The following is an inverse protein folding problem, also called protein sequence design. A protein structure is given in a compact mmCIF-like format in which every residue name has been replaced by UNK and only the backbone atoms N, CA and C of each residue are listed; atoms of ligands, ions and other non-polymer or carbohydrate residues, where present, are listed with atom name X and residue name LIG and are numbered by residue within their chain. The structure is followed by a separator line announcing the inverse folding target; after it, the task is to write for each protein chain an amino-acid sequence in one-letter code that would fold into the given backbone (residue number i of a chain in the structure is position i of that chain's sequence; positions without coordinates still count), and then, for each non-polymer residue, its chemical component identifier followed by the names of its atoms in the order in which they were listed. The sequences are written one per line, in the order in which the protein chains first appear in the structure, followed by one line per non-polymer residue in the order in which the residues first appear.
data_IF_492327902560
#
_entry.id   IF_492327902560
#
_cell.length_a   1.000
_cell.length_b   1.000
_cell.length_c   1.000
_cell.angle_alpha   90.00
_cell.angle_beta   90.00
_cell.angle_gamma   90.00
#
_symmetry.space_group_name_H-M   'P 1'
#
loop_
_entity.id
_entity.type
_entity.pdbx_description
1 polymer ?
#
# COMPACT_ATOMS: atom_id res chain seq x y z
N UNK A 1 -0.60 -53.53 -0.24
CA UNK A 1 -0.56 -52.81 0.62
C UNK A 1 0.08 -51.63 0.86
N UNK A 2 -0.21 -50.55 0.92
CA UNK A 2 0.35 -49.13 1.23
C UNK A 2 1.39 -48.83 -0.24
N UNK A 3 1.43 -47.46 -0.87
CA UNK A 3 0.89 -46.19 -0.81
C UNK A 3 0.30 -45.50 -1.88
N UNK A 4 -0.85 -45.01 -1.79
CA UNK A 4 -1.30 -43.86 -2.70
C UNK A 4 -0.72 -42.70 -1.60
N UNK A 5 -0.27 -41.69 -2.32
CA UNK A 5 -0.21 -40.64 -1.85
C UNK A 5 1.22 -39.67 -2.94
N UNK A 6 1.17 -39.41 -3.69
CA UNK A 6 2.08 -38.30 -4.02
C UNK A 6 1.22 -37.44 -5.16
N UNK A 7 0.25 -37.09 -4.99
CA UNK A 7 -0.30 -36.17 -5.45
C UNK A 7 -1.27 -35.23 -4.32
N UNK A 8 -0.81 -34.06 -3.94
CA UNK A 8 -0.34 -33.00 -3.19
C UNK A 8 -0.02 -31.82 -3.08
N UNK A 9 0.75 -31.73 -4.02
CA UNK A 9 2.05 -30.40 -3.91
C UNK A 9 2.00 -29.81 -5.20
N UNK A 10 0.78 -29.32 -6.11
CA UNK A 10 1.12 -28.23 -7.05
C UNK A 10 -0.34 -27.61 -7.14
N UNK A 11 -1.16 -27.90 -6.15
CA UNK A 11 -2.41 -27.30 -6.17
C UNK A 11 -2.86 -26.14 -5.40
N UNK A 12 -1.15 -25.47 -5.42
CA UNK A 12 -1.31 -24.15 -4.81
C UNK A 12 -1.01 -22.69 -5.64
N UNK A 13 -0.84 -23.01 -6.90
CA UNK A 13 -0.09 -21.98 -7.49
C UNK A 13 -0.62 -20.69 -8.50
N UNK A 14 -2.11 -21.15 -8.40
CA UNK A 14 -3.18 -20.36 -9.43
C UNK A 14 -4.49 -20.04 -8.79
N UNK A 15 -4.25 -18.77 -7.65
CA UNK A 15 -4.93 -17.97 -7.00
C UNK A 15 -4.42 -16.91 -8.22
N UNK A 16 -4.71 -16.71 -9.05
CA UNK A 16 -4.49 -15.12 -9.66
C UNK A 16 -5.83 -14.03 -9.16
N UNK A 17 -5.23 -13.44 -8.01
CA UNK A 17 -6.09 -12.66 -7.34
C UNK A 17 -7.04 -11.92 -9.17
N UNK A 18 -7.91 -11.90 -9.57
CA UNK A 18 -8.80 -10.47 -9.97
C UNK A 18 -8.25 -9.30 -9.44
N UNK A 19 -7.53 -9.16 -10.17
CA UNK A 19 -6.86 -7.17 -10.32
C UNK A 19 -7.93 -6.17 -10.58
N UNK A 20 -9.14 -6.23 -8.64
CA UNK A 20 -9.77 -4.99 -8.66
C UNK A 20 -8.40 -4.47 -8.81
N UNK A 21 -7.93 -3.70 -9.53
CA UNK A 21 -6.82 -2.81 -9.60
C UNK A 21 -6.38 -1.97 -8.50
N UNK A 22 -5.51 -2.79 -7.97
CA UNK A 22 -4.50 -1.94 -6.43
C UNK A 22 -4.13 -0.37 -6.97
N UNK A 23 -5.24 0.20 -7.31
CA UNK A 23 -4.65 1.47 -7.89
C UNK A 23 -4.42 2.71 -7.23
N UNK A 24 -3.33 3.58 -7.16
CA UNK A 24 -3.01 4.86 -6.61
C UNK A 24 -3.48 5.42 -7.28
N UNK A 25 -4.04 6.80 -7.12
CA UNK A 25 -4.83 7.85 -7.84
C UNK A 25 -3.37 9.07 -7.67
N UNK A 26 -3.40 9.84 -8.93
CA UNK A 26 -2.75 10.60 -8.80
C UNK A 26 -2.76 12.02 -7.97
N UNK A 27 -3.23 12.56 -6.86
CA UNK A 27 -3.27 12.95 -5.66
C UNK A 27 -2.75 12.65 -4.52
N UNK A 28 -2.60 10.81 -4.47
CA UNK A 28 -1.25 10.39 -3.75
C UNK A 28 -0.44 10.69 -3.98
N UNK A 29 0.19 10.29 -5.38
CA UNK A 29 2.07 10.64 -5.69
C UNK A 29 1.36 12.45 -5.27
N UNK A 30 1.49 13.18 -5.73
CA UNK A 30 1.18 14.31 -5.64
C UNK A 30 1.59 14.75 -4.15
N UNK A 31 0.61 14.13 -3.23
CA UNK A 31 1.09 14.47 -1.80
C UNK A 31 2.24 13.86 -1.57
N UNK A 32 2.94 12.37 -1.89
CA UNK A 32 4.28 12.08 -1.70
C UNK A 32 5.10 12.86 -1.85
N UNK A 33 5.00 13.30 -2.87
CA UNK A 33 6.31 14.11 -3.93
C UNK A 33 5.94 15.55 -3.07
N UNK A 34 5.05 16.31 -2.65
CA UNK A 34 4.44 17.45 -2.51
C UNK A 34 4.76 18.24 -3.49
N UNK A 35 4.41 17.90 -4.67
CA UNK A 35 4.06 18.55 -6.05
C UNK A 35 2.82 18.11 -7.22
N UNK A 36 2.06 19.42 -6.74
CA UNK A 36 0.72 19.16 -7.10
C UNK A 36 0.41 19.82 -9.23
N UNK A 37 -0.27 19.17 -9.38
CA UNK A 37 -0.79 19.47 -10.96
C UNK A 37 0.31 19.51 -11.94
N UNK A 38 1.06 18.78 -11.67
CA UNK A 38 2.29 17.86 -12.89
C UNK A 38 1.68 17.23 -13.90
N UNK A 39 1.98 17.57 -14.98
CA UNK A 39 1.75 16.00 -15.79
C UNK A 39 2.51 14.93 -15.72
N UNK A 40 3.69 14.93 -15.47
CA UNK A 40 4.79 14.13 -15.38
C UNK A 40 4.40 12.90 -14.32
N UNK A 41 3.52 13.71 -13.49
CA UNK A 41 2.61 12.58 -11.98
C UNK A 41 1.62 11.93 -12.45
N UNK A 42 0.91 12.93 -13.31
CA UNK A 42 0.08 11.66 -14.21
C UNK A 42 0.83 10.74 -14.67
N UNK A 43 1.38 10.87 -15.45
CA UNK A 43 2.40 10.16 -16.20
C UNK A 43 2.56 8.66 -14.97
N UNK A 44 3.32 9.24 -14.21
CA UNK A 44 3.86 8.22 -13.14
C UNK A 44 3.27 7.69 -12.34
N UNK A 45 2.02 7.92 -12.32
CA UNK A 45 0.44 7.07 -11.76
C UNK A 45 0.37 6.28 -12.59
N UNK A 46 -0.04 7.06 -13.83
CA UNK A 46 -0.95 5.36 -15.02
C UNK A 46 0.08 4.52 -14.80
N UNK A 47 2.02 5.02 -15.27
CA UNK A 47 2.71 3.70 -15.30
C UNK A 47 3.11 3.19 -13.92
N UNK A 48 3.13 3.57 -13.17
CA UNK A 48 2.93 3.01 -11.72
C UNK A 48 1.91 1.44 -11.06
N UNK A 49 0.50 1.78 -11.76
CA UNK A 49 -0.59 0.77 -11.91
C UNK A 49 -0.46 -0.17 -12.81
N UNK A 50 0.42 0.41 -13.81
CA UNK A 50 0.71 -1.13 -14.79
C UNK A 50 1.89 -1.77 -13.78
N UNK A 51 2.83 -1.62 -13.26
CA UNK A 51 3.64 -2.55 -12.59
C UNK A 51 3.64 -3.71 -11.94
N UNK A 52 4.24 -4.48 -12.66
CA UNK A 52 4.09 -5.75 -11.27
C UNK A 52 5.03 -5.99 -10.35
N UNK A 53 6.08 -5.80 -10.32
CA UNK A 53 7.37 -5.53 -9.44
C UNK A 53 7.42 -4.18 -9.18
N UNK A 54 8.15 -4.47 -7.57
CA UNK A 54 8.41 -3.60 -6.60
C UNK A 54 9.57 -2.94 -7.17
N UNK A 55 10.49 -3.77 -7.74
CA UNK A 55 11.85 -3.05 -7.88
C UNK A 55 11.54 -2.29 -9.51
N UNK A 56 10.91 -2.70 -9.97
CA UNK A 56 10.70 -1.75 -11.60
C UNK A 56 9.70 -0.42 -10.82
N UNK A 57 9.24 -0.54 -9.99
CA UNK A 57 8.04 0.83 -9.52
C UNK A 57 9.25 1.57 -8.82
N UNK A 58 10.31 1.01 -8.19
CA UNK A 58 11.52 1.92 -7.56
C UNK A 58 12.05 2.55 -8.55
N UNK A 59 12.50 1.44 -9.85
CA UNK A 59 13.40 2.28 -10.55
C UNK A 59 12.65 2.83 -11.48
N UNK A 60 11.75 2.81 -12.42
CA UNK A 60 11.08 4.12 -12.55
C UNK A 60 10.26 5.14 -11.98
N UNK A 61 10.42 4.95 -10.90
CA UNK A 61 9.48 6.30 -9.94
C UNK A 61 10.65 7.28 -9.71
N UNK A 62 11.87 6.61 -9.15
CA UNK A 62 13.45 7.32 -9.51
C UNK A 62 13.50 7.81 -10.31
N UNK A 63 13.65 6.95 -11.83
CA UNK A 63 14.26 7.69 -13.07
C UNK A 63 13.11 8.89 -13.42
N UNK A 64 11.94 8.94 -12.91
CA UNK A 64 10.64 10.41 -13.54
C UNK A 64 11.37 11.56 -12.22
N UNK A 65 11.48 10.98 -10.93
CA UNK A 65 12.27 12.15 -10.08
C UNK A 65 13.47 12.43 -10.94
N UNK A 66 14.22 11.77 -11.08
CA UNK A 66 15.48 12.27 -11.47
C UNK A 66 15.31 13.31 -12.72
N UNK A 67 14.58 12.89 -13.42
CA UNK A 67 13.79 13.10 -15.19
C UNK A 67 13.40 14.84 -14.98
N UNK A 68 12.68 14.86 -14.00
CA UNK A 68 11.68 16.16 -13.73
C UNK A 68 11.35 17.09 -12.52
N UNK A 69 12.62 16.58 -11.74
CA UNK A 69 12.14 17.17 -10.14
C UNK A 69 13.33 18.61 -10.42
N UNK A 70 12.61 19.73 -9.90
CA UNK A 70 13.30 20.69 -9.85
C UNK A 70 12.78 21.41 -8.28
N UNK A 71 14.09 21.67 -7.62
CA UNK A 71 13.34 22.04 -6.27
C UNK A 71 13.32 23.21 -6.24
N UNK A 72 11.85 23.64 -5.13
CA UNK A 72 11.71 25.25 -5.22
C UNK A 72 12.43 25.95 -3.98
N UNK A 73 13.13 26.88 -4.12
CA UNK A 73 13.83 27.72 -3.39
C UNK A 73 12.35 28.27 -2.12
N UNK A 74 12.80 27.97 -0.73
CA UNK A 74 12.11 29.00 0.09
C UNK A 74 12.47 29.86 0.58
N UNK A 75 12.24 31.27 -0.27
CA UNK A 75 12.84 32.70 0.44
C UNK A 75 12.05 32.99 1.34
N UNK A 76 12.67 32.98 2.67
CA UNK A 76 12.08 33.64 3.83
C UNK A 76 11.62 35.00 3.59
N UNK A 77 10.43 35.78 3.18
CA UNK A 77 9.84 36.79 2.93
C UNK A 77 9.79 37.81 4.07
N UNK A 78 10.23 36.91 5.29
CA UNK A 78 10.39 38.15 6.59
C UNK A 78 11.29 37.21 7.50
N UNK A 79 12.48 36.87 7.23
CA UNK A 79 13.25 36.12 8.31
C UNK A 79 14.38 36.97 8.41
N UNK A 80 14.91 37.44 9.43
CA UNK A 80 15.66 38.90 9.90
C UNK A 80 17.17 38.31 8.79
N UNK A 81 18.20 38.98 9.26
CA UNK A 81 19.35 39.68 7.93
C UNK A 81 20.02 38.68 7.94
N UNK A 82 19.76 37.01 8.76
CA UNK A 82 20.40 35.92 8.14
C UNK A 82 20.07 34.51 8.26
N UNK A 83 18.93 34.71 7.62
CA UNK A 83 18.11 33.21 6.94
C UNK A 83 18.33 33.51 5.78
N UNK A 84 19.20 32.04 5.33
CA UNK A 84 20.00 31.38 4.23
C UNK A 84 18.55 30.95 3.51
N UNK A 85 18.44 30.94 1.82
CA UNK A 85 17.33 30.22 1.32
C UNK A 85 17.46 28.88 1.36
N UNK A 86 16.73 27.94 1.50
CA UNK A 86 16.64 26.63 2.20
C UNK A 86 15.60 25.92 1.04
N UNK A 87 15.72 24.60 0.31
CA UNK A 87 14.74 24.15 -0.32
C UNK A 87 13.67 23.72 0.49
N UNK A 88 12.41 23.82 -0.08
CA UNK A 88 11.71 23.92 0.33
C UNK A 88 10.91 21.78 0.44
N UNK A 89 11.71 21.72 -0.26
CA UNK A 89 11.57 19.83 -1.06
C UNK A 89 12.94 19.43 -1.86
N UNK A 90 13.66 18.91 -0.99
CA UNK A 90 15.43 18.56 -1.35
C UNK A 90 15.26 17.10 -2.09
N UNK A 91 15.67 17.29 -3.07
CA UNK A 91 15.55 15.97 -4.07
C UNK A 91 15.76 14.42 -3.47
N UNK A 92 16.89 14.12 -1.88
CA UNK A 92 16.61 13.56 -1.48
C UNK A 92 15.69 12.69 -0.45
N UNK A 93 14.74 13.95 0.03
CA UNK A 93 13.64 13.73 0.77
C UNK A 93 12.24 13.21 -0.27
N UNK A 94 12.80 13.71 -1.31
CA UNK A 94 11.52 13.31 -1.89
C UNK A 94 11.37 12.09 -2.55
N UNK A 95 12.93 11.61 -3.19
CA UNK A 95 13.39 10.31 -3.05
C UNK A 95 13.14 9.23 -2.20
N UNK A 96 13.11 9.80 -0.73
CA UNK A 96 13.01 9.06 0.32
C UNK A 96 11.65 8.61 0.61
N UNK A 97 11.15 9.92 0.51
CA UNK A 97 9.43 9.55 0.24
C UNK A 97 8.43 8.88 -0.47
N UNK A 98 9.09 8.76 -2.05
CA UNK A 98 8.40 7.79 -3.03
C UNK A 98 8.97 6.81 -2.71
N UNK A 99 10.57 6.31 -2.69
CA UNK A 99 11.01 5.36 -1.79
C UNK A 99 10.29 4.28 -1.06
N UNK A 100 9.81 4.97 0.41
CA UNK A 100 9.32 4.37 1.48
C UNK A 100 7.76 4.10 1.22
N UNK A 101 6.94 5.34 -0.01
CA UNK A 101 5.60 4.67 -0.18
C UNK A 101 5.56 3.52 -1.08
N UNK A 102 6.35 3.36 -2.25
CA UNK A 102 6.40 2.28 -2.86
C UNK A 102 6.33 0.79 -1.73
N UNK A 103 7.56 0.73 -0.83
CA UNK A 103 7.55 -0.56 0.11
C UNK A 103 6.08 -0.66 1.05
N UNK A 104 5.66 -0.03 1.51
CA UNK A 104 4.37 0.76 2.26
C UNK A 104 3.14 0.28 1.13
N UNK A 105 2.80 0.32 0.23
CA UNK A 105 2.49 0.24 -1.15
C UNK A 105 2.20 -1.85 -1.03
N UNK A 106 3.69 -2.24 -1.18
CA UNK A 106 4.18 -3.37 -0.48
C UNK A 106 3.07 -4.10 0.43
N UNK A 107 3.70 -3.38 1.20
CA UNK A 107 3.25 -3.96 2.74
C UNK A 107 2.05 -4.35 2.76
N UNK A 108 1.06 -3.67 1.82
CA UNK A 108 -0.52 -3.42 2.42
C UNK A 108 -0.91 -4.44 1.79
N UNK A 109 -0.58 -4.86 0.19
CA UNK A 109 -0.49 -5.94 -0.65
C UNK A 109 -0.53 -6.89 -0.23
N UNK A 110 0.85 -7.56 0.80
CA UNK A 110 0.49 -8.37 1.20
C UNK A 110 0.42 -8.82 2.40
N UNK A 111 -0.27 -8.16 3.13
CA UNK A 111 -0.62 -8.08 4.67
C UNK A 111 -2.35 -8.37 3.82
N UNK A 112 -2.94 -7.51 2.92
CA UNK A 112 -4.67 -7.62 2.90
C UNK A 112 -4.78 -9.07 1.82
N UNK A 113 -3.31 -9.73 1.12
CA UNK A 113 -3.16 -10.84 0.35
C UNK A 113 -3.51 -12.20 1.54
N UNK A 114 -2.68 -11.99 2.23
CA UNK A 114 -2.25 -12.80 3.30
C UNK A 114 -3.44 -12.97 4.31
N UNK A 115 -4.20 -12.04 4.68
CA UNK A 115 -5.52 -11.92 5.20
C UNK A 115 -6.91 -12.72 4.72
N UNK A 116 -6.66 -12.33 3.66
CA UNK A 116 -7.79 -13.47 3.29
C UNK A 116 -7.65 -14.35 2.55
N UNK A 117 -6.24 -14.68 2.04
CA UNK A 117 -5.51 -16.71 2.10
C UNK A 117 -6.02 -17.08 3.12
N UNK A 118 -5.72 -16.31 4.48
CA UNK A 118 -5.91 -17.54 6.12
C UNK A 118 -7.22 -17.46 5.96
N UNK A 119 -8.29 -16.20 5.77
CA UNK A 119 -9.67 -16.19 5.73
C UNK A 119 -10.21 -17.07 5.48
N UNK A 120 -9.44 -16.85 3.81
CA UNK A 120 -10.36 -18.39 2.56
C UNK A 120 -10.23 -19.89 3.36
N UNK A 121 -8.97 -19.67 3.86
CA UNK A 121 -8.65 -21.81 3.94
C UNK A 121 -8.98 -21.66 5.14
N UNK A 122 -9.15 -20.99 5.90
CA UNK A 122 -10.19 -21.32 7.71
C UNK A 122 -11.77 -21.12 7.13
N UNK A 123 -11.86 -21.14 6.11
CA UNK A 123 -13.39 -21.11 5.80
C UNK A 123 -14.00 -20.03 6.51
N UNK A 124 -13.60 -18.72 6.68
CA UNK A 124 -14.27 -17.54 7.61
C UNK A 124 -14.94 -16.94 6.24
N UNK A 125 -14.54 -16.74 5.00
CA UNK A 125 -15.01 -16.35 3.97
C UNK A 125 -14.78 -17.40 2.62
N UNK A 126 -15.93 -16.81 1.17
CA UNK A 126 -15.79 -17.65 0.43
C UNK A 126 -14.88 -16.42 -0.63
N UNK A 127 -14.41 -17.12 -1.93
CA UNK A 127 -13.42 -16.66 -3.04
C UNK A 127 -14.39 -15.35 -3.45
N UNK A 128 -15.53 -15.18 -3.61
CA UNK A 128 -16.38 -14.19 -3.72
C UNK A 128 -16.48 -12.75 -2.74
N UNK A 129 -16.56 -12.66 -1.47
CA UNK A 129 -16.89 -12.29 0.09
C UNK A 129 -15.05 -11.92 -0.01
N UNK A 130 -14.03 -13.02 -0.14
CA UNK A 130 -12.75 -11.89 -0.26
C UNK A 130 -12.29 -11.34 -1.38
N UNK A 131 -12.91 -11.42 -2.60
CA UNK A 131 -12.60 -9.82 -3.76
C UNK A 131 -13.77 -8.98 -3.29
N UNK A 132 -14.57 -9.20 -2.74
CA UNK A 132 -15.80 -8.05 -2.12
C UNK A 132 -14.36 -7.09 -0.97
N UNK A 133 -13.99 -7.77 0.03
CA UNK A 133 -13.04 -7.61 1.23
C UNK A 133 -12.07 -6.56 0.60
N UNK A 134 -11.14 -7.08 -0.27
CA UNK A 134 -9.92 -6.50 -1.31
C UNK A 134 -10.49 -5.32 -1.33
N UNK A 135 -11.72 -4.83 -1.96
CA UNK A 135 -12.04 -3.84 -2.64
C UNK A 135 -12.22 -2.71 -1.44
N UNK A 136 -13.01 -3.10 -0.56
CA UNK A 136 -13.16 -1.96 0.86
C UNK A 136 -11.48 -1.88 1.39
N UNK A 137 -10.71 -2.79 1.70
CA UNK A 137 -9.78 -2.33 2.11
C UNK A 137 -9.30 -1.07 0.94
N UNK A 138 -8.82 -1.16 -0.16
CA UNK A 138 -8.42 0.24 -0.99
C UNK A 138 -9.23 0.90 -1.34
N UNK A 139 -10.63 0.82 -1.36
CA UNK A 139 -11.59 2.04 -0.55
C UNK A 139 -11.53 2.64 0.52
N UNK A 140 -11.10 2.50 1.81
CA UNK A 140 -11.02 2.96 2.77
C UNK A 140 -9.30 3.42 2.66
N UNK A 141 -8.81 2.98 2.51
CA UNK A 141 -7.09 3.24 2.12
C UNK A 141 -7.31 4.92 0.96
N UNK A 142 -7.97 4.56 0.06
CA UNK A 142 -7.98 5.67 -1.08
C UNK A 142 -8.28 7.41 0.02
N UNK A 143 -9.48 6.69 0.61
CA UNK A 143 -10.08 8.09 1.07
C UNK A 143 -9.39 8.49 2.29
N UNK A 144 -8.74 7.58 2.71
CA UNK A 144 -7.98 8.78 4.19
C UNK A 144 -6.71 8.85 4.01
N UNK A 145 -5.34 8.32 3.40
CA UNK A 145 -4.20 8.70 3.32
C UNK A 145 -3.51 8.74 4.83
N UNK A 146 -3.92 7.59 5.73
CA UNK A 146 -3.58 7.68 7.00
C UNK A 146 -2.42 6.54 7.43
N UNK A 147 -2.12 6.17 9.15
CA UNK A 147 -1.54 5.48 8.92
C UNK A 147 -1.84 4.37 9.29
N UNK A 148 -1.29 2.82 9.18
CA UNK A 148 -2.06 1.84 9.09
C UNK A 148 -3.21 1.57 10.24
N UNK A 149 -2.79 2.24 11.46
CA UNK A 149 -3.67 1.32 12.57
C UNK A 149 -4.90 2.08 12.06
N UNK A 150 -5.16 3.04 12.03
CA UNK A 150 -6.28 4.16 11.51
C UNK A 150 -7.04 3.35 10.54
N UNK A 151 -6.00 2.79 9.54
CA UNK A 151 -6.85 2.47 7.96
C UNK A 151 -6.95 1.26 8.69
N UNK A 152 -6.59 -0.25 9.31
CA UNK A 152 -7.14 -0.99 9.90
C UNK A 152 -8.16 -0.82 10.71
N UNK A 153 -8.34 0.18 11.41
CA UNK A 153 -9.46 0.63 12.59
C UNK A 153 -10.69 0.54 11.45
N UNK A 154 -10.60 1.51 10.12
CA UNK A 154 -12.44 1.75 9.72
C UNK A 154 -11.91 0.78 8.88
N UNK A 155 -10.96 -0.32 8.44
CA UNK A 155 -11.41 -1.29 7.50
C UNK A 155 -12.30 -2.14 7.65
N UNK A 156 -11.82 -2.62 9.12
CA UNK A 156 -12.50 -3.54 10.22
C UNK A 156 -14.07 -3.36 10.25
N UNK A 157 -13.98 -1.83 10.95
CA UNK A 157 -15.38 -1.32 10.92
C UNK A 157 -16.47 -1.22 9.24
N UNK A 158 -15.90 -0.76 8.30
CA UNK A 158 -16.31 -1.04 7.33
C UNK A 158 -16.86 -2.65 6.88
N UNK A 159 -15.62 -3.86 7.01
CA UNK A 159 -16.45 -4.69 7.00
C UNK A 159 -17.81 -5.17 7.77
N UNK A 160 -17.82 -4.73 8.90
CA UNK A 160 -18.95 -4.87 9.76
C UNK A 160 -20.18 -4.43 9.53
N UNK A 161 -19.95 -3.26 8.29
CA UNK A 161 -21.40 -2.72 7.73
C UNK A 161 -22.15 -3.92 6.90
N UNK A 162 -21.27 -4.69 6.48
CA UNK A 162 -22.17 -5.47 5.45
C UNK A 162 -21.73 -7.38 6.02
N UNK A 163 -21.13 -7.58 6.91
CA UNK A 163 -21.47 -8.90 7.36
C UNK A 163 -21.35 -8.66 9.06
N UNK A 164 -21.92 -10.18 9.41
CA UNK A 164 -22.39 -10.00 10.75
C UNK A 164 -20.80 -10.14 11.79
N UNK A 165 -21.51 -9.66 12.80
CA UNK A 165 -20.13 -9.58 13.88
C UNK A 165 -18.59 -10.13 14.10
N UNK A 166 -19.24 -11.71 13.77
CA UNK A 166 -18.36 -12.99 13.76
C UNK A 166 -17.30 -12.48 13.03
N UNK A 167 -17.90 -12.23 11.33
CA UNK A 167 -16.74 -12.50 10.75
C UNK A 167 -15.77 -11.05 10.73
N UNK A 168 -15.92 -10.20 10.61
CA UNK A 168 -15.00 -9.15 11.30
C UNK A 168 -14.23 -9.23 12.27
N UNK A 169 -14.86 -9.90 13.35
CA UNK A 169 -13.98 -10.44 14.79
C UNK A 169 -13.22 -11.55 14.57
N UNK A 170 -13.12 -12.51 13.45
CA UNK A 170 -12.95 -13.72 12.87
C UNK A 170 -11.51 -13.04 11.85
N UNK A 171 -11.43 -11.57 10.81
CA UNK A 171 -10.78 -11.28 10.73
C UNK A 171 -9.89 -10.65 11.53
N UNK A 172 -10.42 -10.09 12.23
CA UNK A 172 -9.53 -8.85 13.52
C UNK A 172 -8.34 -10.42 13.97
N UNK A 173 -8.70 -11.33 14.69
CA UNK A 173 -8.27 -12.92 14.88
C UNK A 173 -7.02 -12.86 14.01
N UNK A 174 -7.14 -12.99 12.70
CA UNK A 174 -6.25 -13.63 11.85
C UNK A 174 -5.57 -12.44 11.10
N UNK A 175 -5.70 -11.00 11.23
CA UNK A 175 -4.56 -9.99 11.38
C UNK A 175 -3.75 -10.02 12.23
N UNK A 176 -4.30 -9.85 13.62
CA UNK A 176 -3.24 -9.83 14.62
C UNK A 176 -2.54 -11.16 14.74
N UNK A 177 -2.73 -12.05 14.28
CA UNK A 177 -1.88 -13.38 14.24
C UNK A 177 -0.90 -12.96 12.71
N UNK A 178 -1.33 -12.89 12.22
CA UNK A 178 -0.12 -12.31 10.90
C UNK A 178 0.61 -11.11 11.25
N UNK A 179 0.11 -9.71 12.13
CA UNK A 179 0.96 -8.96 12.07
C UNK A 179 2.05 -9.27 13.81
N UNK A 180 1.65 -10.24 14.22
CA UNK A 180 2.44 -10.92 15.81
C UNK A 180 3.83 -11.80 14.84
N UNK A 181 3.21 -12.71 13.97
CA UNK A 181 3.89 -13.58 13.35
C UNK A 181 4.89 -13.28 12.21
N UNK A 182 5.12 -12.31 11.55
CA UNK A 182 5.48 -11.55 10.70
C UNK A 182 5.89 -10.21 10.89
N UNK A 183 7.24 -10.19 11.88
CA UNK A 183 7.52 -8.77 12.25
C UNK A 183 8.05 -7.77 11.04
N UNK A 184 8.39 -8.37 10.24
CA UNK A 184 8.84 -7.42 8.77
C UNK A 184 8.06 -6.72 8.21
N UNK A 185 6.98 -7.52 7.62
CA UNK A 185 5.43 -7.26 7.66
C UNK A 185 5.19 -6.02 8.12
N UNK A 186 4.46 -6.49 9.17
CA UNK A 186 4.44 -5.12 10.48
C UNK A 186 5.34 -4.02 10.07
N UNK A 187 6.62 -3.54 10.33
CA UNK A 187 7.51 -3.19 10.60
C UNK A 187 7.43 -1.91 9.25
N UNK A 188 7.52 -2.93 8.01
CA UNK A 188 7.04 -1.79 6.81
C UNK A 188 5.16 -1.17 6.96
N UNK A 189 4.21 -2.23 7.28
CA UNK A 189 2.86 -1.31 7.49
C UNK A 189 3.03 0.12 8.39
N UNK A 190 3.84 0.02 9.64
CA UNK A 190 3.47 0.82 10.70
C UNK A 190 4.86 2.31 10.35
N UNK A 191 5.44 2.18 9.15
CA UNK A 191 5.98 3.14 8.66
C UNK A 191 5.83 4.87 8.36
N UNK A 192 5.65 5.47 8.60
CA UNK A 192 4.92 6.75 8.39
C UNK A 192 5.93 8.31 7.59
N UNK A 193 5.16 8.50 6.86
CA UNK A 193 5.92 9.64 5.93
C UNK A 193 5.90 10.57 6.73
N UNK A 194 7.02 11.39 7.08
CA UNK A 194 6.85 13.02 8.02
C UNK A 194 7.34 14.07 7.02
#
# INVERSE_FOLDING_TARGET
MLKQLCWFSVALLFFEPSLATDQVMVPTFETVLRDYGKQWIVELTCNFNEIETVEEARRFTMEAIDNNWAPVLRNPVCAGQDSQPSLMNPIDKVKENAENFILQREALKMYISELLQRATSSGVLNSIEAESIREKFWEVELRQQIGFDVLKEKFFKKVSEDYSDEVPRKLETISTEILETDTLLNSRLYWTYY
#
